data_IF_990531539829
#
_entry.id   IF_990531539829
#
_cell.length_a   1.000
_cell.length_b   1.000
_cell.length_c   1.000
_cell.angle_alpha   90.00
_cell.angle_beta   90.00
_cell.angle_gamma   90.00
#
_symmetry.space_group_name_H-M   'P 1'
#
loop_
_entity.id
_entity.type
_entity.pdbx_description
1 polymer ?
#
# COMPACT_ATOMS: atom_id res chain seq x y z
N UNK A 1 -13.22 -5.37 -14.65
CA UNK A 1 -12.29 -6.72 -14.47
C UNK A 1 -11.08 -6.56 -14.36
N UNK A 2 -10.63 -6.41 -13.19
CA UNK A 2 -9.10 -6.08 -13.53
C UNK A 2 -7.97 -7.37 -13.70
N UNK A 3 -8.04 -8.20 -14.72
CA UNK A 3 -7.79 -9.36 -15.60
C UNK A 3 -5.98 -8.42 -16.00
N UNK A 4 -6.08 -7.51 -16.33
CA UNK A 4 -4.72 -7.04 -16.92
C UNK A 4 -3.99 -6.07 -16.22
N UNK A 5 -4.52 -6.03 -14.80
CA UNK A 5 -3.58 -4.86 -14.01
C UNK A 5 -2.27 -5.68 -13.03
N UNK A 6 -1.15 -5.26 -13.46
CA UNK A 6 0.06 -6.15 -13.07
C UNK A 6 0.44 -5.23 -11.96
N UNK A 7 0.29 -3.71 -11.73
CA UNK A 7 1.27 -2.99 -10.51
C UNK A 7 -0.27 -2.04 -10.08
N UNK A 8 0.02 -1.48 -9.04
CA UNK A 8 -0.81 -0.48 -8.77
C UNK A 8 0.16 -0.16 -7.60
N UNK A 9 0.29 1.15 -7.76
CA UNK A 9 1.13 2.26 -6.87
C UNK A 9 0.02 3.01 -6.54
N UNK A 10 0.19 3.89 -4.77
CA UNK A 10 -0.75 4.32 -4.03
C UNK A 10 -0.18 4.69 -3.66
N UNK A 11 0.19 6.55 -3.64
CA UNK A 11 0.93 7.59 -3.32
C UNK A 11 -0.15 8.62 -1.95
N UNK A 12 0.45 8.70 -1.01
CA UNK A 12 0.39 10.02 0.07
C UNK A 12 -0.92 9.23 0.76
N UNK A 13 -0.41 7.60 1.30
CA UNK A 13 -1.16 6.92 1.86
C UNK A 13 -1.55 7.32 3.08
N UNK A 14 -2.35 7.70 4.03
CA UNK A 14 -3.51 8.02 5.54
C UNK A 14 -3.06 7.30 6.75
N UNK A 15 -3.28 5.83 5.46
CA UNK A 15 -3.82 4.62 7.60
C UNK A 15 -4.90 4.59 7.12
N UNK A 16 -6.37 5.38 6.51
CA UNK A 16 -7.45 5.45 6.92
C UNK A 16 -8.20 4.04 6.25
N UNK A 17 -9.63 3.25 6.93
CA UNK A 17 -10.20 2.36 6.41
C UNK A 17 -10.59 2.56 4.88
N UNK A 18 -11.00 3.49 4.13
CA UNK A 18 -11.34 3.41 3.00
C UNK A 18 -10.13 2.86 1.94
N UNK A 19 -8.70 3.50 2.34
CA UNK A 19 -7.53 3.28 1.73
C UNK A 19 -7.11 1.45 1.97
N UNK A 20 -7.46 0.88 3.09
CA UNK A 20 -7.64 -0.75 3.05
C UNK A 20 -8.59 -0.89 2.49
N UNK A 21 -10.08 -0.81 2.25
CA UNK A 21 -11.44 -0.98 1.54
C UNK A 21 -10.95 -0.87 -0.20
N UNK A 22 -9.94 -0.35 -0.25
CA UNK A 22 -9.47 0.11 -1.68
C UNK A 22 -8.55 -1.38 -1.71
N UNK A 23 -7.40 -1.71 -1.13
CA UNK A 23 -6.59 -2.59 -1.27
C UNK A 23 -7.00 -3.84 -1.34
N UNK A 24 -8.21 -3.94 -0.30
CA UNK A 24 -8.82 -5.31 -0.54
C UNK A 24 -9.47 -5.55 -1.92
N UNK A 25 -10.08 -4.59 -2.50
CA UNK A 25 -11.05 -4.84 -4.04
C UNK A 25 -9.49 -5.27 -4.70
N UNK A 26 -8.94 -4.55 -4.58
CA UNK A 26 -7.60 -5.19 -6.01
C UNK A 26 -6.89 -6.57 -5.74
N UNK A 27 -7.31 -7.01 -4.41
CA UNK A 27 -6.08 -7.96 -3.23
C UNK A 27 -7.09 -9.58 -4.28
N UNK A 28 -8.91 -9.23 -4.01
CA UNK A 28 -9.88 -10.31 -4.42
C UNK A 28 -9.75 -9.97 -6.00
N UNK A 29 -10.02 -9.08 -6.75
CA UNK A 29 -10.56 -8.74 -8.01
C UNK A 29 -8.96 -8.90 -9.64
N UNK A 30 -8.26 -8.26 -8.87
CA UNK A 30 -7.37 -8.44 -9.40
C UNK A 30 -6.13 -9.68 -9.65
N UNK A 31 -6.54 -10.51 -10.22
CA UNK A 31 -6.16 -11.91 -10.24
C UNK A 31 -4.82 -11.76 -10.94
N UNK A 32 -4.04 -11.15 -11.65
CA UNK A 32 -2.69 -10.99 -12.27
C UNK A 32 -2.00 -10.04 -11.57
N UNK A 33 -2.22 -9.68 -10.32
CA UNK A 33 -1.82 -8.10 -9.86
C UNK A 33 -0.31 -9.08 -9.05
N UNK A 34 0.66 -8.70 -9.52
CA UNK A 34 2.30 -8.79 -9.30
C UNK A 34 2.84 -7.74 -8.14
N UNK A 35 2.19 -6.47 -8.08
CA UNK A 35 2.97 -5.73 -7.28
C UNK A 35 2.21 -4.30 -6.52
N UNK A 36 2.13 -3.93 -5.67
CA UNK A 36 1.29 -3.18 -4.81
C UNK A 36 2.47 -2.37 -4.38
N UNK A 37 2.47 -0.99 -4.80
CA UNK A 37 3.85 -0.11 -3.67
C UNK A 37 2.73 0.89 -2.95
N UNK A 38 2.92 0.94 -1.83
CA UNK A 38 2.23 2.18 -0.91
C UNK A 38 3.75 2.86 -0.58
N UNK A 39 3.19 4.15 -0.72
CA UNK A 39 4.49 5.55 -0.34
C UNK A 39 2.59 6.00 0.82
N UNK A 40 3.74 6.50 1.99
CA UNK A 40 2.63 6.67 2.97
C UNK A 40 3.45 8.35 2.63
N UNK A 41 1.83 9.22 3.20
CA UNK A 41 2.27 10.59 3.14
C UNK A 41 3.34 11.25 4.07
N UNK A 42 3.87 12.45 3.64
CA UNK A 42 4.70 13.53 4.76
C UNK A 42 5.12 12.54 6.08
N UNK A 43 5.69 11.88 6.26
CA UNK A 43 6.93 12.34 7.55
C UNK A 43 8.05 13.88 6.95
N UNK A 44 7.58 14.77 7.82
CA UNK A 44 8.52 15.71 7.86
C UNK A 44 10.22 15.25 7.88
N UNK A 45 10.20 14.09 8.39
CA UNK A 45 11.84 13.81 8.46
C UNK A 45 12.03 12.21 7.64
N UNK A 46 12.86 12.38 7.09
CA UNK A 46 13.21 11.40 6.07
C UNK A 46 13.79 10.28 6.99
N UNK A 47 14.08 10.20 8.30
CA UNK A 47 14.80 9.65 9.14
C UNK A 47 13.87 8.51 10.17
N UNK A 48 12.56 8.98 10.18
CA UNK A 48 11.57 8.12 11.14
C UNK A 48 10.52 7.18 10.34
N UNK A 49 10.21 5.88 10.56
CA UNK A 49 9.32 5.33 10.05
C UNK A 49 8.28 5.61 10.22
N UNK A 50 7.37 5.90 9.05
CA UNK A 50 5.99 6.31 9.16
C UNK A 50 4.94 5.75 10.35
N UNK A 51 5.52 4.67 10.37
CA UNK A 51 4.50 3.97 11.71
C UNK A 51 4.92 3.95 12.80
N UNK A 52 6.21 4.53 12.69
CA UNK A 52 6.29 4.96 14.13
C UNK A 52 5.93 6.06 14.98
N UNK A 53 5.36 7.03 14.16
CA UNK A 53 4.90 8.61 14.76
C UNK A 53 3.31 8.16 14.70
N UNK A 54 2.59 7.52 13.77
CA UNK A 54 1.53 7.46 13.23
C UNK A 54 0.81 6.40 13.17
N UNK A 55 0.30 6.12 14.85
CA UNK A 55 -0.84 5.32 15.02
C UNK A 55 -1.86 4.55 14.08
N UNK A 56 -2.13 5.02 13.12
CA UNK A 56 -2.91 4.96 12.60
C UNK A 56 -2.09 4.00 10.98
N UNK A 57 -0.93 4.47 10.87
CA UNK A 57 -0.37 4.03 10.26
C UNK A 57 0.44 2.48 10.24
N UNK A 58 0.57 2.16 11.65
CA UNK A 58 0.83 1.42 12.07
C UNK A 58 -0.24 -0.39 12.42
N UNK A 59 -1.62 0.17 12.73
CA UNK A 59 -2.70 -0.75 12.65
C UNK A 59 -2.92 -0.90 11.09
N UNK A 60 -2.89 0.02 9.96
CA UNK A 60 -3.26 0.66 8.67
C UNK A 60 -2.55 -0.91 8.33
N UNK A 61 -1.21 -1.15 8.44
CA UNK A 61 -0.09 -2.07 7.97
C UNK A 61 -0.27 -3.41 8.66
N UNK A 62 -0.82 -4.11 9.82
CA UNK A 62 -0.92 -4.91 10.52
C UNK A 62 -2.63 -5.56 9.86
N UNK A 63 -3.61 -4.70 9.44
CA UNK A 63 -4.55 -4.79 8.66
C UNK A 63 -4.48 -5.20 7.51
N UNK A 64 -3.39 -4.35 6.48
CA UNK A 64 -2.81 -5.22 5.33
C UNK A 64 -2.58 -6.39 5.62
N UNK A 65 -1.39 -6.84 6.75
CA UNK A 65 -0.85 -7.99 6.50
C UNK A 65 -1.92 -9.17 6.80
N UNK A 66 -2.87 -8.55 7.61
CA UNK A 66 -4.31 -9.96 7.90
C UNK A 66 -5.06 -9.95 6.33
N UNK A 67 -5.39 -8.83 5.41
CA UNK A 67 -6.01 -9.18 4.20
C UNK A 67 -5.85 -10.54 3.56
N UNK A 68 -6.71 -11.02 2.98
CA UNK A 68 -6.50 -12.56 2.44
C UNK A 68 -5.67 -12.27 0.62
N UNK A 69 -4.70 -12.75 0.94
CA UNK A 69 -3.38 -12.68 -0.15
C UNK A 69 -4.55 -13.72 -1.32
N UNK A 70 -4.10 -12.79 -2.54
CA UNK A 70 -4.52 -13.40 -3.51
C UNK A 70 -4.23 -14.60 -4.17
N UNK A 71 -5.23 -15.61 -3.79
CA UNK A 71 -4.98 -17.33 -4.14
C UNK A 71 -3.42 -17.61 -5.22
N UNK A 72 -3.40 -16.68 -6.15
CA UNK A 72 -3.22 -16.78 -7.37
C UNK A 72 -1.54 -16.17 -6.85
N UNK A 73 -0.49 -17.23 -6.75
CA UNK A 73 1.05 -17.26 -6.50
C UNK A 73 1.44 -16.05 -7.46
N UNK A 74 0.96 -15.35 -7.82
CA UNK A 74 1.38 -13.92 -8.87
C UNK A 74 1.48 -12.89 -7.82
N UNK A 75 0.96 -12.62 -7.34
CA UNK A 75 1.50 -11.17 -6.34
C UNK A 75 2.50 -11.51 -4.88
N UNK A 76 3.45 -10.99 -5.85
CA UNK A 76 4.83 -11.19 -5.65
C UNK A 76 5.17 -10.11 -4.58
N UNK A 77 5.12 -9.19 -4.29
CA UNK A 77 5.41 -7.49 -3.42
C UNK A 77 4.25 -7.00 -3.07
N UNK A 78 4.37 -6.88 -1.49
CA UNK A 78 3.69 -5.55 -1.51
C UNK A 78 4.96 -4.59 -0.47
N UNK A 79 5.27 -3.87 -1.44
CA UNK A 79 6.50 -2.46 -1.02
C UNK A 79 5.42 -1.13 -0.09
N UNK A 80 5.85 -1.13 1.17
CA UNK A 80 5.91 0.25 2.36
C UNK A 80 6.58 1.05 1.94
N UNK A 81 6.69 2.01 1.71
CA UNK A 81 8.01 3.19 1.16
C UNK A 81 7.48 4.28 2.47
N UNK A 82 8.47 4.84 2.47
CA UNK A 82 8.00 6.81 2.87
C UNK A 82 7.79 7.23 1.58
N UNK A 83 7.28 7.66 1.48
CA UNK A 83 7.12 8.80 0.29
C UNK A 83 7.83 9.78 0.26
N UNK A 84 8.82 9.51 -0.73
CA UNK A 84 9.80 10.50 -1.01
C UNK A 84 9.53 11.61 -2.15
N UNK A 85 9.15 12.95 -2.13
CA UNK A 85 8.94 13.73 -3.03
C UNK A 85 9.41 14.42 -3.58
N UNK A 86 10.52 13.96 -4.91
CA UNK A 86 10.44 14.60 -5.73
C UNK A 86 9.99 15.45 -6.00
N UNK A 87 10.20 17.22 -5.96
CA UNK A 87 9.74 17.99 -6.75
C UNK A 87 10.16 18.64 -8.24
N UNK A 88 9.58 18.23 -8.67
CA UNK A 88 9.79 19.07 -10.80
C UNK A 88 10.13 20.17 -10.12
N UNK A 89 11.13 21.20 -10.01
CA UNK A 89 10.88 22.69 -10.20
C UNK A 89 10.89 22.85 -11.65
#
# INVERSE_FOLDING_TARGET
MFNRLKSVEIQNVKGCETELKFLDIFLTKALVLETITIATGNTKTKKDMPWKINPNLAEFKEKLHSLPRPSSAKLRFIRIQPGSYLFLS
#
